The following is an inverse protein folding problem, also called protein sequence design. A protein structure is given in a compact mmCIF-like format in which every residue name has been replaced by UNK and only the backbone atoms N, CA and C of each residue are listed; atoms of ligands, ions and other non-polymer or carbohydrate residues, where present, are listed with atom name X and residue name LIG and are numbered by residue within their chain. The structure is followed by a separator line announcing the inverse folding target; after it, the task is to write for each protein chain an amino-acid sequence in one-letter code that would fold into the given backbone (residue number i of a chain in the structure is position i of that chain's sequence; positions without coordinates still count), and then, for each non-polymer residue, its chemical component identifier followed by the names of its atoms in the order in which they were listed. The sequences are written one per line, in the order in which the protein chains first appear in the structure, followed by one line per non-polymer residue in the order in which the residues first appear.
data_IF_308137803003
#
_entry.id   IF_308137803003
#
_cell.length_a   1.000
_cell.length_b   1.000
_cell.length_c   1.000
_cell.angle_alpha   90.00
_cell.angle_beta   90.00
_cell.angle_gamma   90.00
#
_symmetry.space_group_name_H-M   'P 1'
#
loop_
_entity.id
_entity.type
_entity.pdbx_description
1 polymer ?
#
# COMPACT_ATOMS: atom_id res chain seq x y z
N UNK A 1 26.77 -1.01 -17.95
CA UNK A 1 25.88 0.20 -18.16
C UNK A 1 24.55 -0.57 -18.06
N UNK A 2 23.83 -0.29 -17.15
CA UNK A 2 22.28 -0.76 -17.73
C UNK A 2 21.71 -0.74 -18.65
N UNK A 3 20.35 -1.73 -18.80
CA UNK A 3 19.43 -1.31 -19.59
C UNK A 3 19.09 -0.35 -20.18
N UNK A 4 18.46 0.50 -18.97
CA UNK A 4 17.78 1.54 -18.53
C UNK A 4 18.83 2.49 -19.18
N UNK A 5 20.18 2.97 -18.90
CA UNK A 5 20.98 3.80 -19.84
C UNK A 5 20.98 3.62 -20.92
N UNK A 6 21.50 2.26 -21.54
CA UNK A 6 21.24 2.53 -22.85
C UNK A 6 19.62 2.70 -23.48
N UNK A 7 18.49 2.44 -22.97
CA UNK A 7 17.90 3.31 -23.77
C UNK A 7 17.77 4.71 -23.29
N UNK A 8 18.04 5.22 -21.75
CA UNK A 8 17.87 6.72 -22.28
C UNK A 8 18.86 7.47 -23.22
N UNK A 9 20.25 6.90 -23.12
CA UNK A 9 21.12 7.34 -24.38
C UNK A 9 20.84 7.43 -25.73
N UNK A 10 19.88 6.13 -26.27
CA UNK A 10 18.97 6.26 -27.38
C UNK A 10 17.49 6.51 -27.65
N UNK A 11 17.03 6.94 -26.63
CA UNK A 11 15.52 7.47 -26.75
C UNK A 11 15.73 8.90 -26.84
N UNK A 12 16.39 9.31 -25.69
CA UNK A 12 16.29 10.47 -24.95
C UNK A 12 17.86 11.29 -24.96
N UNK A 13 18.21 11.89 -25.83
CA UNK A 13 19.86 11.83 -26.12
C UNK A 13 20.14 13.51 -25.40
N UNK A 14 19.03 14.50 -25.66
CA UNK A 14 18.97 15.54 -25.02
C UNK A 14 18.54 15.55 -23.36
N UNK A 15 18.29 14.48 -23.27
CA UNK A 15 17.48 14.10 -21.74
C UNK A 15 16.55 13.49 -21.61
N UNK A 16 15.81 13.11 -20.42
CA UNK A 16 14.36 13.20 -19.99
C UNK A 16 13.73 14.43 -20.05
N UNK A 17 12.60 14.58 -20.52
CA UNK A 17 11.62 15.33 -20.16
C UNK A 17 10.84 15.82 -18.83
N UNK A 18 10.74 16.39 -17.84
CA UNK A 18 10.09 16.58 -17.03
C UNK A 18 8.64 17.51 -16.76
N UNK A 19 7.50 17.02 -16.72
CA UNK A 19 5.77 17.85 -16.66
C UNK A 19 5.39 17.53 -15.83
N UNK A 20 4.44 18.49 -15.53
CA UNK A 20 3.40 18.90 -14.38
C UNK A 20 3.01 17.70 -14.80
N UNK A 21 2.24 16.94 -13.19
CA UNK A 21 1.61 15.88 -13.53
C UNK A 21 0.16 16.26 -13.58
N UNK A 22 -0.43 17.81 -14.05
CA UNK A 22 -1.44 18.52 -14.46
C UNK A 22 -1.32 18.25 -15.85
N UNK A 23 -0.45 18.42 -16.84
CA UNK A 23 -0.02 18.25 -17.85
C UNK A 23 -0.20 16.77 -18.76
N UNK A 24 0.21 15.83 -18.08
CA UNK A 24 0.25 14.47 -18.16
C UNK A 24 -1.05 13.68 -17.72
N UNK A 25 -1.96 14.45 -16.98
CA UNK A 25 -3.25 13.57 -16.84
C UNK A 25 -4.29 14.56 -15.88
N UNK A 26 -5.23 14.24 -15.84
CA UNK A 26 -6.24 15.27 -14.88
C UNK A 26 -6.94 14.41 -13.55
N UNK A 27 -6.94 14.92 -12.12
CA UNK A 27 -7.53 14.85 -11.14
C UNK A 27 -8.67 15.08 -10.94
N UNK A 28 -9.38 13.89 -10.60
CA UNK A 28 -10.81 13.40 -10.59
C UNK A 28 -10.91 13.32 -9.20
N UNK A 29 -12.31 13.79 -8.54
CA UNK A 29 -12.83 13.58 -7.41
C UNK A 29 -13.76 12.34 -7.27
N UNK A 30 -13.21 11.82 -6.12
CA UNK A 30 -14.31 10.02 -5.84
C UNK A 30 -16.01 10.87 -5.55
N UNK A 31 -16.46 9.73 -5.47
CA UNK A 31 -17.95 9.40 -4.62
C UNK A 31 -17.84 9.32 -3.36
N UNK A 32 -19.41 10.14 -2.76
CA UNK A 32 -18.88 10.19 -1.40
C UNK A 32 -20.14 8.77 -0.87
N UNK A 33 -19.21 7.59 -0.20
CA UNK A 33 -19.62 7.17 0.38
C UNK A 33 -18.97 6.39 2.18
N UNK A 34 -19.71 5.54 2.86
CA UNK A 34 -18.84 4.89 4.33
C UNK A 34 -18.84 3.45 4.03
N UNK A 35 -18.51 3.01 5.25
CA UNK A 35 -18.07 1.51 5.38
C UNK A 35 -19.43 1.22 5.52
N UNK A 36 -20.32 1.60 6.03
CA UNK A 36 -22.16 1.21 6.04
C UNK A 36 -22.28 0.74 4.55
N UNK A 37 -22.38 1.16 3.54
CA UNK A 37 -22.65 1.04 2.36
C UNK A 37 -22.17 -0.43 1.63
N UNK A 38 -21.34 -0.85 2.43
CA UNK A 38 -20.74 -1.76 1.64
C UNK A 38 -21.59 -3.19 1.56
N UNK A 39 -21.39 -3.90 1.11
CA UNK A 39 -22.24 -5.03 0.75
C UNK A 39 -21.57 -6.47 0.29
N UNK A 40 -21.45 -7.65 0.68
CA UNK A 40 -20.92 -8.52 -0.01
C UNK A 40 -20.56 -8.48 -1.04
N UNK A 41 -21.84 -9.06 -1.98
CA UNK A 41 -21.47 -8.57 -3.50
C UNK A 41 -22.25 -7.94 -4.29
N UNK A 42 -21.36 -7.03 -5.31
CA UNK A 42 -22.30 -5.95 -5.74
C UNK A 42 -21.52 -5.17 -6.65
N UNK A 43 -21.06 -3.43 -6.78
CA UNK A 43 -20.36 -2.77 -7.51
C UNK A 43 -19.21 -2.08 -6.92
N UNK A 44 -17.84 -3.04 -7.16
CA UNK A 44 -16.61 -2.95 -7.11
C UNK A 44 -16.60 -1.46 -6.50
N UNK A 45 -15.25 -1.09 -5.68
CA UNK A 45 -15.16 -0.10 -5.01
C UNK A 45 -13.77 -0.21 -3.97
N UNK A 46 -13.28 0.66 -4.28
CA UNK A 46 -11.89 0.99 -3.28
C UNK A 46 -12.74 2.61 -2.43
N UNK A 47 -12.14 2.56 -1.16
CA UNK A 47 -12.24 3.10 -0.05
C UNK A 47 -10.66 3.98 0.42
N UNK A 48 -11.13 4.94 0.80
CA UNK A 48 -9.16 6.06 1.04
C UNK A 48 -8.62 5.03 2.07
N UNK A 49 -9.24 4.39 2.88
CA UNK A 49 -8.65 3.73 3.77
C UNK A 49 -8.17 2.55 3.43
N UNK A 50 -8.63 2.28 2.49
CA UNK A 50 -7.80 0.90 1.99
C UNK A 50 -6.42 0.71 1.45
N UNK A 51 -6.67 1.96 0.91
CA UNK A 51 -4.97 2.31 0.63
C UNK A 51 -4.14 2.26 0.85
N UNK A 52 -4.06 2.67 2.79
CA UNK A 52 -3.32 2.39 3.63
C UNK A 52 -3.10 1.35 4.16
N UNK A 53 -4.14 0.20 4.40
CA UNK A 53 -4.42 -1.10 5.17
C UNK A 53 -4.31 -2.15 4.26
N UNK A 54 -4.59 -2.29 3.11
CA UNK A 54 -4.86 -3.15 2.16
C UNK A 54 -4.31 -3.44 1.20
N UNK A 55 -4.46 -2.14 0.34
CA UNK A 55 -3.69 -2.15 -1.36
C UNK A 55 -2.55 -2.05 -1.24
N UNK A 56 -1.74 -2.31 -1.73
CA UNK A 56 -0.18 -1.87 -2.06
C UNK A 56 0.25 -1.14 -3.63
N UNK A 57 1.60 -1.16 -4.24
CA UNK A 57 1.52 -0.22 -5.59
C UNK A 57 0.42 -0.43 -6.21
N UNK A 58 -0.34 -1.79 -6.76
CA UNK A 58 -0.93 -1.81 -7.54
C UNK A 58 -2.55 -2.97 -6.73
N UNK A 59 -3.31 -2.94 -8.05
CA UNK A 59 -4.76 -3.82 -7.37
C UNK A 59 -4.94 -4.41 -9.28
N UNK A 60 -6.02 -5.73 -9.11
CA UNK A 60 -6.78 -6.45 -9.77
C UNK A 60 -7.52 -6.08 -9.35
N UNK A 61 -8.13 -6.75 -8.30
CA UNK A 61 -9.59 -6.68 -7.57
C UNK A 61 -10.01 -5.71 -6.38
N UNK A 62 -11.09 -5.64 -6.24
CA UNK A 62 -11.48 -4.72 -4.98
C UNK A 62 -11.77 -5.45 -3.80
N UNK A 63 -11.39 -5.07 -2.82
CA UNK A 63 -12.03 -5.85 -1.20
C UNK A 63 -13.40 -5.57 -1.41
N UNK A 64 -14.02 -4.47 -1.51
CA UNK A 64 -15.38 -3.71 -1.22
C UNK A 64 -15.99 -3.77 -2.37
N UNK A 65 -17.63 -3.87 -1.67
CA UNK A 65 -18.69 -3.92 -3.08
C UNK A 65 -19.62 -2.93 -2.21
N UNK A 66 -20.34 -2.26 -3.05
CA UNK A 66 -21.71 -0.96 -3.07
C UNK A 66 -22.70 -1.57 -3.53
N UNK A 67 -23.84 -1.82 -2.89
CA UNK A 67 -24.92 -1.78 -3.62
C UNK A 67 -25.63 -0.96 -4.73
N UNK A 68 -26.49 -1.65 -5.27
CA UNK A 68 -27.25 -0.86 -6.33
C UNK A 68 -27.44 0.15 -6.79
N UNK A 69 -27.48 1.14 -5.78
CA UNK A 69 -27.74 2.72 -5.22
C UNK A 69 -26.51 3.48 -5.56
N UNK A 70 -25.47 2.64 -5.93
CA UNK A 70 -24.33 3.42 -6.56
C UNK A 70 -23.82 3.46 -7.87
N UNK A 71 -25.19 3.01 -8.38
CA UNK A 71 -24.64 2.60 -9.92
C UNK A 71 -24.49 3.72 -11.04
N UNK A 72 -25.11 4.67 -10.57
CA UNK A 72 -24.66 6.38 -11.52
C UNK A 72 -23.37 6.77 -10.70
N UNK A 73 -23.34 6.37 -9.87
CA UNK A 73 -21.52 7.30 -9.31
C UNK A 73 -20.43 8.04 -10.56
N UNK A 74 -20.78 8.87 -9.99
CA UNK A 74 -19.75 9.45 -11.01
C UNK A 74 -17.67 9.18 -10.85
N UNK A 75 -17.84 9.10 -9.57
CA UNK A 75 -16.22 8.92 -9.00
C UNK A 75 -15.34 7.56 -9.73
N UNK A 76 -15.75 6.97 -11.17
CA UNK A 76 -15.03 6.16 -11.34
C UNK A 76 -13.53 6.14 -11.32
N UNK A 77 -13.01 5.34 -11.51
CA UNK A 77 -11.54 5.34 -11.43
C UNK A 77 -11.79 3.58 -13.10
N UNK A 78 -11.05 3.85 -13.68
CA UNK A 78 -11.22 3.26 -15.31
C UNK A 78 -9.77 2.04 -14.68
N UNK A 79 -9.62 0.95 -15.73
CA UNK A 79 -8.31 0.25 -15.61
C UNK A 79 -6.60 1.40 -16.38
N UNK A 80 -6.27 1.22 -15.94
CA UNK A 80 -5.13 2.20 -15.68
C UNK A 80 -4.77 3.84 -14.90
N UNK A 81 -5.92 3.88 -14.41
CA UNK A 81 -5.92 5.16 -13.02
C UNK A 81 -5.19 4.84 -12.14
N UNK A 82 -4.48 5.72 -11.65
CA UNK A 82 -4.54 6.15 -10.19
C UNK A 82 -5.01 6.24 -8.67
N UNK A 83 -5.56 5.41 -7.79
CA UNK A 83 -5.98 6.14 -6.97
C UNK A 83 -5.59 6.45 -5.96
N UNK A 84 -5.58 7.65 -5.81
CA UNK A 84 -4.59 8.38 -4.32
C UNK A 84 -5.58 8.86 -3.07
N UNK A 85 -5.04 8.76 -2.29
CA UNK A 85 -5.52 9.09 -0.72
C UNK A 85 -4.89 10.29 -0.23
N UNK A 86 -6.12 11.31 -0.65
CA UNK A 86 -5.74 12.19 0.07
C UNK A 86 -5.50 13.48 1.34
N UNK A 87 -5.93 12.09 2.54
CA UNK A 87 -5.65 12.76 3.92
C UNK A 87 -5.26 11.44 4.69
N UNK A 88 -4.27 12.14 5.31
CA UNK A 88 -3.67 11.19 6.50
C UNK A 88 -2.79 11.94 7.75
N UNK A 89 -2.88 11.19 8.90
CA UNK A 89 -2.28 11.53 9.91
C UNK A 89 -0.33 12.05 9.81
N UNK A 90 -0.24 11.25 9.20
CA UNK A 90 1.03 11.76 9.01
C UNK A 90 1.68 12.00 7.32
N UNK A 91 2.80 12.80 7.52
CA UNK A 91 3.60 13.34 6.20
C UNK A 91 3.81 11.98 4.61
N UNK A 92 4.48 11.19 5.01
CA UNK A 92 4.69 9.87 4.40
C UNK A 92 3.25 9.17 3.89
N UNK A 93 2.55 9.25 4.41
CA UNK A 93 1.22 8.34 3.73
C UNK A 93 0.23 9.51 2.81
N UNK A 94 0.65 10.41 3.77
CA UNK A 94 -0.36 11.75 2.60
C UNK A 94 -0.32 11.41 1.08
N UNK A 95 -0.91 11.39 0.08
CA UNK A 95 -0.77 11.07 -1.26
C UNK A 95 -0.40 9.64 -1.52
N UNK A 96 -0.62 8.61 -0.77
CA UNK A 96 -0.57 7.14 -1.37
C UNK A 96 -1.17 6.60 -1.80
N UNK A 97 -1.06 6.03 -3.36
CA UNK A 97 -1.15 5.60 -4.38
C UNK A 97 -1.40 4.31 -5.08
N UNK A 98 -2.05 3.53 -5.61
CA UNK A 98 -1.82 2.32 -6.05
C UNK A 98 -2.71 2.93 -7.39
N UNK A 99 -2.06 1.94 -8.66
CA UNK A 99 -2.15 1.86 -9.62
C UNK A 99 -3.91 0.57 -10.01
N UNK A 100 -4.82 1.41 -10.36
CA UNK A 100 -5.77 0.35 -10.54
C UNK A 100 -5.34 -0.55 -12.14
N UNK A 101 -5.24 -2.04 -11.67
CA UNK A 101 -5.00 -2.84 -13.27
C UNK A 101 -6.18 -3.25 -13.60
N UNK A 102 -7.36 -3.60 -12.35
CA UNK A 102 -8.64 -4.25 -12.92
C UNK A 102 -8.70 -4.16 -14.04
N UNK A 103 -10.15 -5.03 -14.57
CA UNK A 103 -10.38 -5.17 -16.10
C UNK A 103 -11.88 -4.62 -15.82
N UNK A 104 -12.46 -3.89 -14.97
CA UNK A 104 -13.76 -3.16 -14.96
C UNK A 104 -13.41 -1.63 -14.04
N UNK A 105 -14.20 -0.57 -13.95
CA UNK A 105 -14.16 0.31 -13.28
C UNK A 105 -14.80 0.39 -12.23
N UNK A 106 -14.22 0.90 -11.10
CA UNK A 106 -14.37 1.03 -9.70
C UNK A 106 -15.13 2.26 -9.08
N UNK A 107 -15.74 2.07 -8.39
CA UNK A 107 -16.21 3.65 -7.90
C UNK A 107 -15.35 4.07 -6.79
N UNK A 108 -14.82 5.35 -6.44
CA UNK A 108 -13.68 5.82 -5.66
C UNK A 108 -14.11 6.49 -4.54
N UNK A 109 -13.87 6.41 -3.24
CA UNK A 109 -14.23 7.52 -2.38
C UNK A 109 -13.62 9.28 -2.47
N UNK A 110 -14.73 10.10 -1.75
CA UNK A 110 -14.58 11.01 -2.04
C UNK A 110 -12.98 11.66 -1.24
N UNK A 111 -12.75 11.15 -0.33
CA UNK A 111 -11.25 11.63 0.18
C UNK A 111 -10.31 10.89 -0.43
N UNK A 112 -10.45 10.20 -1.82
CA UNK A 112 -9.08 10.01 -2.78
C UNK A 112 -9.11 10.75 -4.08
N UNK A 113 -8.57 11.02 -4.97
CA UNK A 113 -8.57 11.30 -6.03
C UNK A 113 -8.61 10.09 -7.13
N UNK A 114 -8.59 10.31 -8.28
CA UNK A 114 -8.25 9.20 -9.55
C UNK A 114 -7.72 10.21 -10.36
N UNK A 115 -6.07 9.76 -11.05
CA UNK A 115 -5.38 10.40 -11.59
C UNK A 115 -5.80 9.95 -12.46
N UNK A 116 -6.19 10.49 -13.54
CA UNK A 116 -6.47 9.51 -14.91
C UNK A 116 -5.24 10.08 -15.92
N UNK A 117 -4.41 9.53 -16.40
CA UNK A 117 -3.10 9.93 -17.11
C UNK A 117 -2.92 9.18 -18.54
N UNK A 118 -1.75 9.36 -19.59
CA UNK A 118 -1.44 8.64 -20.29
C UNK A 118 -0.21 7.85 -20.55
N UNK A 119 0.66 8.34 -19.24
CA UNK A 119 1.74 6.94 -18.67
C UNK A 119 1.55 5.41 -18.17
N UNK A 120 2.44 4.80 -18.10
CA UNK A 120 2.21 3.70 -17.59
C UNK A 120 1.96 3.44 -16.11
N UNK A 121 0.96 2.81 -15.45
CA UNK A 121 0.31 2.69 -14.35
C UNK A 121 1.35 2.23 -13.30
N UNK A 122 2.13 1.51 -13.46
CA UNK A 122 3.12 1.40 -12.47
C UNK A 122 4.03 2.48 -12.43
N UNK A 123 4.93 2.37 -13.44
CA UNK A 123 5.54 3.86 -13.55
C UNK A 123 5.15 4.51 -12.85
N UNK A 124 4.06 5.61 -12.42
CA UNK A 124 3.24 6.35 -12.20
C UNK A 124 3.03 5.93 -10.43
N UNK A 125 2.93 4.85 -10.38
CA UNK A 125 2.88 4.41 -9.31
C UNK A 125 3.88 4.43 -8.11
N UNK A 126 4.99 4.39 -8.63
CA UNK A 126 6.40 4.19 -8.54
C UNK A 126 6.85 5.25 -7.96
N UNK A 127 6.36 6.62 -8.76
CA UNK A 127 6.76 7.97 -8.51
C UNK A 127 6.32 8.16 -7.43
N UNK A 128 5.06 8.51 -7.52
CA UNK A 128 4.37 8.68 -6.42
C UNK A 128 5.16 8.15 -4.75
N UNK A 129 5.72 6.82 -4.74
CA UNK A 129 6.19 6.10 -3.83
C UNK A 129 7.86 6.81 -3.87
N UNK A 130 8.79 7.46 -4.36
CA UNK A 130 10.32 7.71 -4.55
C UNK A 130 10.39 9.28 -4.12
N UNK A 131 11.39 9.45 -3.76
CA UNK A 131 11.82 10.51 -3.06
C UNK A 131 11.82 11.84 -3.60
N UNK A 132 11.51 12.16 -4.85
CA UNK A 132 11.37 12.70 -5.63
C UNK A 132 10.00 13.82 -5.68
N UNK A 133 9.24 13.00 -5.96
CA UNK A 133 7.62 13.01 -5.46
C UNK A 133 7.20 13.18 -3.68
N UNK A 134 7.95 12.41 -2.53
CA UNK A 134 7.72 12.32 -1.41
C UNK A 134 8.71 14.37 -1.17
N UNK A 135 9.34 14.64 -1.34
CA UNK A 135 10.00 15.88 -1.38
C UNK A 135 9.62 16.95 -1.99
N UNK A 136 9.05 16.87 -2.97
CA UNK A 136 8.36 17.87 -4.11
C UNK A 136 6.27 18.04 -3.26
N UNK A 137 5.72 17.28 -2.71
CA UNK A 137 4.40 17.55 -2.10
C UNK A 137 4.96 18.38 -1.25
N UNK A 138 6.28 18.03 -0.31
CA UNK A 138 5.36 18.96 1.14
C UNK A 138 5.24 20.38 1.12
N UNK A 139 5.79 20.84 0.46
CA UNK A 139 5.17 22.19 0.22
C UNK A 139 3.92 22.23 0.06
N UNK A 140 3.14 21.29 -0.64
CA UNK A 140 1.65 21.89 -0.52
C UNK A 140 1.00 21.05 0.36
N UNK A 141 1.51 20.17 1.37
CA UNK A 141 0.64 19.76 2.70
C UNK A 141 0.01 20.95 3.28
N UNK A 142 -1.16 20.58 3.68
CA UNK A 142 -2.13 21.56 4.33
C UNK A 142 -2.53 20.77 5.59
N UNK A 143 -2.57 21.82 6.47
CA UNK A 143 -3.66 20.60 8.21
C UNK A 143 -2.67 20.86 8.94
N UNK A 144 -2.99 20.25 10.30
CA UNK A 144 -2.59 20.17 11.59
C UNK A 144 -2.22 19.01 12.11
N UNK A 145 -3.92 18.02 12.31
CA UNK A 145 -3.96 16.86 12.37
C UNK A 145 -4.39 16.11 11.72
N UNK A 146 -4.82 16.51 10.79
CA UNK A 146 -5.21 15.97 9.66
C UNK A 146 -4.64 16.50 8.51
N UNK A 147 -3.81 15.98 6.95
CA UNK A 147 -2.80 16.52 6.57
C UNK A 147 -3.13 16.28 4.73
N UNK A 148 -3.80 17.28 4.43
CA UNK A 148 -4.02 17.10 3.22
C UNK A 148 -3.61 17.41 2.05
N UNK A 149 -3.32 16.79 0.62
CA UNK A 149 -2.92 18.12 -0.70
C UNK A 149 -4.30 17.50 -1.64
N UNK A 150 -4.44 18.66 -2.35
CA UNK A 150 -5.58 18.93 -2.73
C UNK A 150 -5.33 18.67 -4.47
N UNK A 151 -5.72 17.85 -5.24
CA UNK A 151 -5.71 17.66 -6.88
C UNK A 151 -4.99 18.87 -7.53
N UNK A 152 -5.38 19.77 -7.62
CA UNK A 152 -4.85 21.42 -7.63
C UNK A 152 -3.30 21.24 -7.66
N UNK A 153 -3.04 20.94 -6.72
CA UNK A 153 -1.33 21.18 -5.99
C UNK A 153 -0.72 19.86 -6.56
N UNK A 154 -1.52 19.18 -6.59
CA UNK A 154 -0.47 17.70 -7.16
C UNK A 154 -0.46 17.92 -8.34
N UNK A 155 -1.29 18.30 -9.20
CA UNK A 155 -1.17 18.74 -10.96
C UNK A 155 0.44 19.91 -10.64
N UNK A 156 0.68 20.41 -9.91
CA UNK A 156 2.29 20.96 -9.88
C UNK A 156 2.90 20.91 -9.81
N UNK A 157 3.37 19.56 -9.32
CA UNK A 157 4.15 18.96 -8.75
C UNK A 157 4.58 18.16 -10.60
N UNK A 158 6.08 17.98 -10.86
CA UNK A 158 6.90 17.25 -12.05
C UNK A 158 7.19 16.13 -11.71
N UNK A 159 7.14 15.46 -12.73
CA UNK A 159 7.46 14.33 -13.11
C UNK A 159 8.10 13.92 -14.43
N UNK A 160 9.09 13.17 -14.55
CA UNK A 160 10.02 12.50 -15.58
C UNK A 160 8.86 12.01 -16.47
N UNK A 161 9.13 12.09 -17.72
CA UNK A 161 8.37 11.51 -18.92
C UNK A 161 9.32 10.95 -20.18
N UNK A 162 10.16 9.96 -19.69
CA UNK A 162 10.73 9.06 -20.95
C UNK A 162 9.97 8.36 -21.79
N UNK A 163 10.35 8.22 -22.42
CA UNK A 163 9.39 7.25 -23.56
C UNK A 163 8.71 5.91 -23.02
N UNK A 164 7.37 5.51 -23.39
CA UNK A 164 6.90 3.98 -23.21
C UNK A 164 7.77 2.88 -22.84
N UNK A 165 9.00 2.46 -23.37
CA UNK A 165 9.80 1.71 -23.78
C UNK A 165 10.73 1.60 -22.14
N UNK A 166 11.36 3.01 -21.94
CA UNK A 166 11.41 3.09 -20.41
C UNK A 166 11.12 3.37 -19.60
N UNK A 167 10.05 3.45 -19.16
CA UNK A 167 9.15 3.30 -18.31
C UNK A 167 8.55 1.79 -18.30
N UNK A 168 8.21 1.00 -19.23
CA UNK A 168 8.20 -0.59 -19.20
C UNK A 168 9.46 -0.85 -18.24
N UNK A 169 10.75 -0.93 -18.88
CA UNK A 169 11.85 -1.31 -18.63
C UNK A 169 12.00 -1.02 -16.96
N UNK A 170 11.91 0.09 -16.17
CA UNK A 170 12.02 0.91 -14.89
C UNK A 170 10.86 0.07 -14.12
N UNK A 171 9.90 -0.14 -14.60
CA UNK A 171 8.54 -1.02 -14.04
C UNK A 171 9.15 -2.55 -13.80
N UNK A 172 10.08 -3.21 -14.66
CA UNK A 172 10.10 -4.70 -14.96
C UNK A 172 11.13 -4.80 -13.67
N UNK A 173 12.20 -3.65 -13.36
CA UNK A 173 13.35 -3.36 -12.69
C UNK A 173 12.91 -3.81 -10.99
N UNK A 174 11.37 -2.68 -10.59
CA UNK A 174 11.23 -1.93 -9.60
C UNK A 174 10.26 -3.67 -8.88
N UNK A 175 9.58 -4.09 -10.35
CA UNK A 175 8.66 -5.30 -9.98
C UNK A 175 9.63 -6.38 -9.17
N UNK A 176 10.95 -6.57 -10.03
CA UNK A 176 11.42 -7.69 -9.49
C UNK A 176 12.16 -7.76 -8.21
N UNK A 177 12.45 -6.10 -7.60
CA UNK A 177 13.04 -5.59 -6.32
C UNK A 177 11.86 -5.95 -5.34
N UNK A 178 10.57 -5.60 -5.63
CA UNK A 178 9.15 -5.74 -4.94
C UNK A 178 8.98 -7.21 -4.69
N UNK A 179 8.89 -8.27 -6.05
CA UNK A 179 9.32 -9.53 -5.58
C UNK A 179 10.25 -10.02 -4.96
N UNK A 180 11.70 -9.77 -4.77
CA UNK A 180 12.51 -10.45 -3.86
C UNK A 180 12.01 -9.77 -2.33
N UNK A 181 11.85 -8.34 -2.24
CA UNK A 181 11.75 -8.27 -0.82
C UNK A 181 10.26 -8.92 -0.06
N UNK A 182 9.43 -9.07 -1.09
CA UNK A 182 8.62 -9.54 -0.66
C UNK A 182 8.57 -11.56 -0.18
N UNK A 183 9.59 -12.30 -1.00
CA UNK A 183 9.86 -13.32 -0.72
C UNK A 183 10.85 -13.65 1.01
N UNK A 184 11.46 -12.53 0.83
CA UNK A 184 12.88 -12.29 1.89
C UNK A 184 11.73 -12.30 3.09
N UNK A 185 10.53 -11.26 2.98
CA UNK A 185 9.99 -10.58 4.37
C UNK A 185 9.23 -12.53 4.46
N UNK A 186 8.34 -13.10 3.75
CA UNK A 186 7.77 -14.48 3.68
C UNK A 186 8.65 -15.13 4.66
N UNK A 187 9.68 -15.19 3.93
CA UNK A 187 10.83 -16.13 4.61
C UNK A 187 11.14 -15.72 6.27
N UNK A 188 11.09 -14.64 6.57
CA UNK A 188 11.73 -14.32 7.91
C UNK A 188 10.72 -14.18 8.95
N UNK A 189 9.35 -14.12 8.28
CA UNK A 189 8.35 -14.46 9.35
C UNK A 189 8.24 -15.75 9.75
N UNK A 190 8.29 -16.23 8.74
CA UNK A 190 7.70 -18.13 8.55
C UNK A 190 8.98 -18.68 9.84
N UNK A 191 10.74 -17.85 9.95
CA UNK A 191 11.56 -18.48 10.58
C UNK A 191 11.28 -17.80 12.07
N UNK A 192 11.34 -16.87 12.13
CA UNK A 192 10.56 -16.28 13.43
C UNK A 192 9.71 -16.47 13.91
N UNK A 193 8.35 -17.31 13.51
CA UNK A 193 6.89 -18.25 13.70
C UNK A 193 7.58 -19.32 14.30
N UNK A 194 8.82 -20.00 13.44
CA UNK A 194 9.09 -21.59 14.18
C UNK A 194 10.24 -21.43 15.00
N UNK A 195 11.03 -20.13 15.46
CA UNK A 195 11.54 -19.59 16.61
C UNK A 195 10.77 -19.55 17.73
N UNK A 196 9.92 -18.92 17.26
CA UNK A 196 8.60 -18.27 18.68
C UNK A 196 7.90 -19.43 19.16
N UNK A 197 8.07 -20.37 18.38
CA UNK A 197 7.11 -21.63 18.48
C UNK A 197 8.24 -22.64 19.97
N UNK A 198 9.13 -22.72 19.08
CA UNK A 198 10.28 -23.06 19.83
C UNK A 198 10.49 -23.00 21.29
N UNK A 199 10.87 -21.60 21.41
CA UNK A 199 10.80 -21.22 22.71
C UNK A 199 9.86 -20.75 23.71
N UNK A 200 8.51 -20.70 22.82
CA UNK A 200 7.10 -20.68 23.46
C UNK A 200 7.31 -22.45 24.28
N UNK A 201 7.51 -23.70 23.85
CA UNK A 201 7.60 -24.87 24.15
C UNK A 201 8.92 -25.05 25.37
N UNK A 202 9.66 -24.39 24.91
CA UNK A 202 10.95 -24.61 25.97
C UNK A 202 10.62 -23.87 27.13
N UNK A 203 10.14 -22.41 27.14
CA UNK A 203 9.56 -22.11 28.29
C UNK A 203 8.53 -22.70 29.18
N UNK A 204 7.54 -23.60 28.60
CA UNK A 204 6.30 -24.00 29.00
C UNK A 204 7.39 -25.40 29.86
N UNK A 205 8.29 -26.10 29.07
CA UNK A 205 8.99 -27.26 29.95
C UNK A 205 9.76 -27.13 31.24
N UNK A 206 10.19 -25.53 30.99
CA UNK A 206 11.44 -25.39 32.13
C UNK A 206 10.35 -24.85 33.28
N UNK A 207 9.34 -24.07 32.63
CA UNK A 207 8.11 -23.56 33.98
C UNK A 207 7.47 -24.99 35.17
N UNK A 208 7.00 -25.99 33.93
CA UNK A 208 6.78 -27.02 34.77
C UNK A 208 7.55 -27.88 35.61
N UNK A 209 8.96 -28.02 34.75
CA UNK A 209 10.08 -28.55 35.66
C UNK A 209 10.29 -27.87 37.02
N UNK A 210 10.50 -26.72 36.44
CA UNK A 210 11.48 -25.86 37.77
C UNK A 210 10.11 -25.14 39.24
N UNK A 211 8.71 -25.35 38.41
CA UNK A 211 7.46 -25.82 40.11
C UNK A 211 7.02 -26.58 39.95
N UNK A 212 7.55 -28.08 39.69
CA UNK A 212 6.75 -29.11 40.07
C UNK A 212 7.95 -29.74 41.46
N UNK A 213 7.66 -29.87 42.62
CA UNK A 213 8.05 -29.99 43.86
C UNK A 213 7.92 -30.92 44.12
N UNK A 214 8.99 -32.35 44.68
CA UNK A 214 7.87 -33.30 45.45
C UNK A 214 7.22 -33.19 46.78
N UNK A 215 6.15 -33.62 46.78
CA UNK A 215 5.15 -33.30 48.70
C UNK A 215 6.09 -34.60 49.41
N UNK A 216 6.23 -33.71 50.52
CA UNK A 216 7.13 -33.86 51.60
C UNK A 216 6.25 -35.05 52.32
N UNK A 217 6.53 -36.65 52.16
CA UNK A 217 6.06 -37.53 52.91
C UNK A 217 6.14 -37.11 54.76
N UNK A 218 4.58 -36.61 54.92
CA UNK A 218 4.15 -36.16 56.35
C UNK A 218 4.15 -37.72 57.13
N UNK A 219 5.63 -37.58 58.03
CA UNK A 219 5.84 -38.66 58.47
C UNK A 219 4.56 -38.76 60.04
N UNK A 220 3.70 -39.65 59.96
CA UNK A 220 2.48 -39.65 60.91
C UNK A 220 3.50 -40.15 61.92
N UNK A 221 3.56 -39.43 62.85
CA UNK A 221 4.13 -39.84 64.08
C UNK A 221 3.20 -40.08 65.07
N UNK A 222 2.14 -41.34 64.90
CA UNK A 222 1.78 -41.85 65.91
C UNK A 222 2.57 -42.16 67.02
N UNK A 223 2.43 -41.79 68.10
CA UNK A 223 3.17 -41.73 69.28
C UNK A 223 2.75 -42.59 70.13
N UNK A 224 2.28 -43.87 70.68
CA UNK A 224 1.60 -44.68 71.19
C UNK A 224 2.32 -43.88 72.52
N UNK A 225 0.98 -43.80 73.26
CA UNK A 225 1.02 -43.29 75.08
C UNK A 225 0.57 -44.42 75.54
N UNK A 226 1.23 -44.76 76.67
CA UNK A 226 1.34 -45.74 78.29
C UNK A 226 1.44 -45.35 78.95
#
# INVERSE_FOLDING_TARGET
MSKIDELIERLCPDGVEYKALGEVGVFLRGTSFQKKHFVDEGIPCVNYGQLYTYYKLCAYETKSFLGEGFANAKGLAKPGDLIIATTSENEEDVCKAMAWLGTTNVIVSNDAYIFRHTLNPKYVAYFFQSSLFQDAKKQYITGTKVLRVSGANMAKINIPVPPMEVQEEIVRVLDSFAELEAELEAELEAELEAELAARKRQYAYYRDRLLTFEERERESKVGGAR
#
